data_IF_113287143564
#
_entry.id   IF_113287143564
#
_cell.length_a   1.000
_cell.length_b   1.000
_cell.length_c   1.000
_cell.angle_alpha   90.00
_cell.angle_beta   90.00
_cell.angle_gamma   90.00
#
_symmetry.space_group_name_H-M   'P 1'
#
loop_
_entity.id
_entity.type
_entity.pdbx_description
1 polymer ?
#
# COMPACT_ATOMS: atom_id res chain seq x y z
N UNK A 1 11.00 -13.74 22.55
CA UNK A 1 11.38 -12.64 22.45
C UNK A 1 10.13 -11.56 21.42
N UNK A 2 10.14 -12.68 20.53
CA UNK A 2 9.15 -12.18 18.94
C UNK A 2 7.68 -12.05 19.65
N UNK A 3 7.20 -12.89 20.85
CA UNK A 3 6.19 -12.55 20.98
C UNK A 3 5.93 -11.07 22.08
N UNK A 4 6.87 -10.68 22.80
CA UNK A 4 6.92 -9.24 23.43
C UNK A 4 6.90 -8.43 22.68
N UNK A 5 7.76 -8.54 21.27
CA UNK A 5 8.32 -7.47 20.48
C UNK A 5 6.82 -6.86 19.44
N UNK A 6 5.81 -8.28 19.32
CA UNK A 6 4.44 -8.66 18.71
C UNK A 6 3.18 -7.89 19.55
N UNK A 7 3.89 -7.43 21.00
CA UNK A 7 2.78 -7.01 21.88
C UNK A 7 3.45 -5.42 22.25
N UNK A 8 4.19 -5.58 22.33
CA UNK A 8 4.84 -3.60 22.14
C UNK A 8 4.96 -3.13 20.90
N UNK A 9 4.47 -3.73 19.90
CA UNK A 9 4.26 -3.23 18.29
C UNK A 9 2.60 -2.83 18.65
N UNK A 10 1.83 -4.12 18.62
CA UNK A 10 -0.05 -3.81 18.64
C UNK A 10 -0.10 -2.93 19.41
N UNK A 11 0.62 -2.67 20.96
CA UNK A 11 0.17 -1.10 21.55
C UNK A 11 0.68 -0.09 20.97
N UNK A 12 1.87 0.13 20.33
CA UNK A 12 2.34 1.35 19.38
C UNK A 12 1.53 1.68 18.26
N UNK A 13 1.47 0.53 17.30
CA UNK A 13 -0.17 1.05 16.01
C UNK A 13 -1.26 1.37 16.71
N UNK A 14 -1.87 0.78 18.03
CA UNK A 14 -2.95 1.10 19.02
C UNK A 14 -3.11 2.53 19.20
N UNK A 15 -1.61 3.31 19.82
CA UNK A 15 -1.46 4.36 20.27
C UNK A 15 -1.43 5.53 18.71
N UNK A 16 -0.46 5.39 17.24
CA UNK A 16 -1.00 5.93 15.87
C UNK A 16 -2.27 5.81 15.82
N UNK A 17 -2.49 4.83 15.61
CA UNK A 17 -4.51 4.20 14.98
C UNK A 17 -5.03 5.34 16.73
N UNK A 18 -4.77 5.82 17.62
CA UNK A 18 -5.75 6.18 18.50
C UNK A 18 -5.94 7.50 18.18
N UNK A 19 -4.66 8.45 17.82
CA UNK A 19 -4.47 9.39 17.33
C UNK A 19 -5.41 10.30 16.65
N UNK A 20 -5.64 9.27 15.13
CA UNK A 20 -6.71 9.22 14.16
C UNK A 20 -8.13 9.39 14.54
N UNK A 21 -8.86 10.79 13.92
CA UNK A 21 -10.08 11.07 15.32
C UNK A 21 -10.94 10.40 14.02
N UNK A 22 -11.20 8.78 14.21
CA UNK A 22 -12.46 8.69 14.20
C UNK A 22 -12.52 6.51 14.52
N UNK A 23 -13.31 6.45 15.01
CA UNK A 23 -13.83 4.74 15.33
C UNK A 23 -13.66 4.08 14.07
N UNK A 24 -12.61 3.19 14.27
CA UNK A 24 -12.90 1.88 13.67
C UNK A 24 -12.22 0.33 13.88
N UNK A 25 -10.51 0.46 13.82
CA UNK A 25 -9.91 -0.88 14.43
C UNK A 25 -10.36 -1.67 15.62
N UNK A 26 -10.51 -2.26 16.21
CA UNK A 26 -10.98 -3.16 17.34
C UNK A 26 -9.34 -3.37 17.79
N UNK A 27 -9.39 -3.25 19.09
CA UNK A 27 -8.32 -4.22 19.49
C UNK A 27 -7.63 -5.27 19.82
N UNK A 28 -8.84 -5.92 19.84
CA UNK A 28 -8.92 -7.54 20.57
C UNK A 28 -7.65 -8.30 19.42
N UNK A 29 -7.34 -8.32 18.56
CA UNK A 29 -7.04 -9.17 17.39
C UNK A 29 -6.00 -8.39 16.48
N UNK A 30 -4.96 -7.69 17.51
CA UNK A 30 -3.74 -7.44 16.59
C UNK A 30 -2.57 -8.66 16.61
N UNK A 31 -3.40 -9.40 16.25
CA UNK A 31 -2.97 -10.71 15.59
C UNK A 31 -3.27 -10.73 13.86
N UNK A 32 -2.22 -10.86 12.93
CA UNK A 32 -2.57 -11.22 11.58
C UNK A 32 -3.58 -10.64 10.83
N UNK A 33 -4.35 -10.29 11.28
CA UNK A 33 -5.73 -9.98 11.04
C UNK A 33 -6.72 -9.15 11.48
N UNK A 34 -5.96 -7.92 11.85
CA UNK A 34 -6.85 -6.71 12.17
C UNK A 34 -7.88 -5.90 10.96
N UNK A 35 -9.01 -6.32 11.51
CA UNK A 35 -10.10 -5.42 10.86
C UNK A 35 -10.28 -4.31 11.17
N UNK A 36 -9.80 -3.42 10.00
CA UNK A 36 -9.84 -1.70 9.47
C UNK A 36 -11.01 -1.39 8.68
N UNK A 37 -11.67 -2.39 8.02
CA UNK A 37 -12.63 -1.71 7.13
C UNK A 37 -13.11 -0.71 7.32
N UNK A 38 -13.20 0.14 5.95
CA UNK A 38 -14.09 1.73 6.46
C UNK A 38 -13.19 2.31 7.11
N UNK A 39 -12.21 2.11 8.08
CA UNK A 39 -11.03 2.67 8.84
C UNK A 39 -10.74 4.48 8.06
N UNK A 40 -10.98 5.26 9.12
CA UNK A 40 -10.34 6.34 8.79
C UNK A 40 -8.91 6.45 9.23
N UNK A 41 -7.53 6.34 8.32
CA UNK A 41 -6.87 6.73 8.67
C UNK A 41 -5.83 7.78 7.55
N UNK A 42 -6.71 8.70 6.92
CA UNK A 42 -6.33 10.30 6.66
C UNK A 42 -4.74 10.58 7.58
N UNK A 43 -3.83 11.37 6.31
CA UNK A 43 -2.44 11.68 6.89
C UNK A 43 -1.82 10.78 8.59
N UNK A 44 -2.14 9.68 7.98
CA UNK A 44 -1.35 8.82 9.35
C UNK A 44 0.18 8.65 8.62
N UNK A 45 0.85 8.71 9.62
CA UNK A 45 2.20 9.21 9.62
C UNK A 45 2.58 7.78 10.19
N UNK A 46 2.57 6.46 9.80
CA UNK A 46 3.23 5.18 10.09
C UNK A 46 4.65 5.26 9.90
N UNK A 47 4.95 5.73 8.64
CA UNK A 47 6.18 6.10 8.53
C UNK A 47 7.55 5.83 9.57
N UNK A 48 7.49 7.07 10.51
CA UNK A 48 7.89 7.36 11.86
C UNK A 48 8.02 6.52 12.99
N UNK A 49 6.95 4.93 12.54
CA UNK A 49 7.76 3.77 13.11
C UNK A 49 8.56 2.50 12.67
N UNK A 50 9.27 2.91 11.83
CA UNK A 50 10.04 1.79 11.19
C UNK A 50 11.39 3.00 11.61
N UNK A 51 11.36 4.38 11.83
CA UNK A 51 12.26 5.12 12.06
C UNK A 51 12.77 4.47 13.86
N UNK A 52 11.37 4.08 14.67
CA UNK A 52 11.68 3.94 15.60
C UNK A 52 12.10 2.27 16.17
N UNK A 53 13.04 2.14 15.06
CA UNK A 53 13.69 0.73 14.97
C UNK A 53 12.57 -0.43 15.51
N UNK A 54 11.41 -0.42 15.03
CA UNK A 54 10.24 -1.24 15.04
C UNK A 54 10.18 -2.05 13.43
N UNK A 55 11.63 -2.78 13.41
CA UNK A 55 11.26 -3.39 12.39
C UNK A 55 10.27 -4.36 11.90
N UNK A 56 9.63 -3.85 10.83
CA UNK A 56 8.53 -4.75 10.08
C UNK A 56 7.41 -5.41 10.46
N UNK A 57 6.26 -4.56 11.01
CA UNK A 57 5.05 -5.00 11.35
C UNK A 57 4.73 -5.89 10.24
N UNK A 58 4.60 -7.20 10.62
CA UNK A 58 3.41 -7.71 9.21
C UNK A 58 2.17 -7.63 9.88
N UNK A 59 1.14 -6.83 8.62
CA UNK A 59 0.01 -6.84 8.87
C UNK A 59 -0.58 -7.70 7.25
N UNK A 60 0.17 -8.93 7.82
CA UNK A 60 -0.45 -9.67 6.87
C UNK A 60 -1.21 -9.99 6.40
N UNK A 61 -2.60 -9.93 5.27
CA UNK A 61 -3.66 -10.32 5.33
C UNK A 61 -4.59 -9.19 6.04
N UNK A 62 -4.01 -7.71 6.61
CA UNK A 62 -4.96 -6.86 6.72
C UNK A 62 -6.25 -6.31 5.81
N UNK A 63 -7.43 -6.46 6.82
CA UNK A 63 -8.40 -5.73 5.96
C UNK A 63 -8.67 -4.19 6.50
N UNK A 64 -8.07 -3.69 5.08
CA UNK A 64 -8.68 -2.18 5.04
C UNK A 64 -9.57 -2.00 3.85
N UNK A 65 -10.32 -3.08 3.29
CA UNK A 65 -11.62 -2.29 2.72
C UNK A 65 -12.23 -1.30 2.80
N UNK A 66 -12.10 -0.32 1.91
CA UNK A 66 -13.00 0.81 1.54
C UNK A 66 -12.34 1.96 2.96
N UNK A 67 -10.99 1.44 3.48
CA UNK A 67 -10.23 2.34 4.39
C UNK A 67 -9.48 3.77 3.50
N UNK A 68 -10.24 4.98 4.05
CA UNK A 68 -9.38 6.32 3.96
C UNK A 68 -7.83 6.40 4.35
N UNK A 69 -6.91 6.16 3.42
CA UNK A 69 -5.38 6.35 3.51
C UNK A 69 -5.03 7.77 2.85
N UNK A 70 -5.83 8.32 2.63
CA UNK A 70 -5.79 10.05 1.89
C UNK A 70 -4.60 10.57 2.43
N UNK A 71 -3.26 10.62 1.75
CA UNK A 71 -2.11 11.18 2.32
C UNK A 71 -1.51 10.53 3.75
N UNK A 72 -1.86 9.69 3.99
CA UNK A 72 -1.36 8.37 4.53
C UNK A 72 0.25 8.16 4.21
N UNK A 73 1.50 7.91 5.32
CA UNK A 73 2.87 7.63 5.02
C UNK A 73 2.88 6.20 5.65
N UNK A 74 2.79 4.88 4.72
CA UNK A 74 3.13 3.58 5.31
C UNK A 74 4.06 2.74 4.15
N UNK A 75 5.35 3.87 4.39
CA UNK A 75 6.46 3.54 3.37
C UNK A 75 7.29 2.15 4.19
N UNK A 76 8.09 1.46 3.70
CA UNK A 76 8.42 0.50 4.17
C UNK A 76 7.52 -0.70 5.12
N UNK A 77 6.33 -0.61 5.20
CA UNK A 77 5.84 -1.87 5.44
C UNK A 77 5.20 -3.15 5.14
N UNK A 78 5.29 -3.52 5.70
CA UNK A 78 4.80 -5.45 5.25
C UNK A 78 3.28 -5.80 5.70
N UNK A 79 2.51 -5.78 4.37
CA UNK A 79 1.26 -6.16 3.91
C UNK A 79 0.91 -6.69 3.01
N UNK A 80 1.46 -8.40 3.09
CA UNK A 80 1.37 -9.06 1.90
C UNK A 80 -0.23 -9.46 2.51
N UNK A 81 -0.74 -9.93 1.31
CA UNK A 81 -2.54 -10.37 1.49
C UNK A 81 -3.36 -9.26 1.50
N UNK A 82 -2.74 -8.22 1.94
CA UNK A 82 -4.16 -7.10 2.52
C UNK A 82 -4.82 -6.95 1.72
N UNK A 83 -6.32 -7.07 2.24
CA UNK A 83 -7.50 -6.29 1.55
C UNK A 83 -7.40 -4.69 1.50
N UNK A 84 -7.18 -3.79 0.32
CA UNK A 84 -7.58 -2.95 -0.23
C UNK A 84 -8.24 -2.55 -0.84
N UNK A 85 -9.13 -3.57 -1.33
CA UNK A 85 -10.44 -3.31 -1.68
C UNK A 85 -11.62 -1.69 -1.85
N UNK A 86 -11.61 -0.95 -2.93
CA UNK A 86 -11.79 -0.07 -2.51
C UNK A 86 -11.57 1.15 -1.41
N UNK A 87 -10.13 0.76 -1.61
CA UNK A 87 -9.94 2.05 -0.33
C UNK A 87 -9.23 3.22 -1.22
N UNK A 88 -9.17 4.15 -0.36
CA UNK A 88 -8.98 5.62 -1.19
C UNK A 88 -7.27 5.97 -0.52
N UNK A 89 -6.22 5.96 -1.43
CA UNK A 89 -4.58 5.76 -0.84
C UNK A 89 -3.75 7.45 -1.89
N UNK A 90 -5.20 8.30 -2.29
CA UNK A 90 -4.88 9.77 -2.97
C UNK A 90 -3.78 10.32 -2.17
N UNK A 91 -2.49 10.14 -2.61
CA UNK A 91 -1.36 11.12 -2.40
C UNK A 91 -0.96 10.55 -1.05
N UNK A 92 -1.02 8.81 -1.09
CA UNK A 92 -0.42 8.42 0.37
C UNK A 92 1.26 8.06 -0.69
N UNK A 93 1.87 7.82 0.54
CA UNK A 93 3.38 6.99 0.52
C UNK A 93 3.34 5.77 0.62
N UNK A 94 3.58 5.22 -0.51
CA UNK A 94 3.81 3.41 -0.45
C UNK A 94 5.29 2.75 -0.83
N UNK A 95 6.08 4.27 -0.38
CA UNK A 95 7.62 3.92 -0.60
C UNK A 95 8.15 2.67 -0.78
N UNK A 96 9.05 1.44 -1.07
CA UNK A 96 8.83 0.34 -0.63
C UNK A 96 8.13 -0.85 0.25
N UNK A 97 7.17 -0.13 0.08
CA UNK A 97 5.52 -1.23 0.60
C UNK A 97 5.92 -2.74 0.05
N UNK A 98 5.82 -4.10 0.96
CA UNK A 98 5.58 -5.05 0.24
C UNK A 98 3.55 -4.73 0.58
N UNK A 99 3.22 -5.24 -1.24
CA UNK A 99 1.51 -5.40 -1.12
C UNK A 99 2.03 -6.92 -2.17
N UNK A 100 2.22 -8.24 -2.16
CA UNK A 100 2.82 -9.22 -3.03
C UNK A 100 1.25 -9.93 -2.51
N UNK A 101 0.55 -9.76 -3.53
CA UNK A 101 -0.83 -11.06 -3.35
C UNK A 101 -1.49 -10.09 -2.83
N UNK A 102 -1.77 -8.61 -2.47
CA UNK A 102 -3.21 -7.42 -1.77
C UNK A 102 -3.73 -8.10 -2.96
N UNK A 103 -4.93 -7.27 -2.64
CA UNK A 103 -6.40 -7.11 -3.09
C UNK A 103 -6.52 -5.53 -3.23
N UNK A 104 -6.18 -4.77 -4.12
CA UNK A 104 -6.41 -3.28 -4.85
C UNK A 104 -7.61 -3.22 -5.87
N UNK A 105 -8.71 -4.14 -5.98
CA UNK A 105 -9.47 -3.98 -6.66
C UNK A 105 -10.18 -2.72 -6.62
N UNK A 106 -10.59 -2.05 -7.52
CA UNK A 106 -11.22 -0.56 -7.16
C UNK A 106 -10.65 0.94 -5.90
N UNK A 107 -9.39 0.53 -5.91
CA UNK A 107 -8.68 1.41 -4.66
C UNK A 107 -8.25 2.70 -5.93
N UNK A 108 -8.49 3.85 -4.98
CA UNK A 108 -7.60 4.89 -5.19
C UNK A 108 -6.07 4.78 -5.01
N UNK A 109 -5.79 5.48 -5.94
CA UNK A 109 -3.99 5.84 -5.51
C UNK A 109 -3.24 7.15 -6.48
N UNK A 110 -4.52 7.76 -6.56
CA UNK A 110 -3.99 9.01 -7.14
C UNK A 110 -3.47 9.93 -6.57
N UNK A 111 -2.21 9.73 -7.78
CA UNK A 111 -0.77 10.89 -7.10
C UNK A 111 -0.30 10.26 -5.99
N UNK A 112 -0.24 8.68 -5.61
CA UNK A 112 -0.10 8.09 -4.61
C UNK A 112 1.78 8.42 -4.74
N UNK A 113 2.74 7.70 -4.24
CA UNK A 113 4.34 7.15 -4.46
C UNK A 113 4.44 5.57 -3.57
N UNK A 114 4.41 5.01 -5.33
CA UNK A 114 4.97 4.26 -5.07
C UNK A 114 6.43 3.46 -5.56
N UNK A 115 7.34 3.82 -4.77
CA UNK A 115 8.48 4.21 -5.19
C UNK A 115 8.99 2.69 -4.97
N UNK A 116 9.46 1.98 -5.37
CA UNK A 116 9.86 0.58 -5.46
C UNK A 116 9.17 -0.21 -4.26
N UNK A 117 7.67 -0.41 -4.64
CA UNK A 117 6.84 -1.31 -3.81
C UNK A 117 7.09 -2.36 -5.01
N UNK A 118 6.42 -3.53 -3.87
CA UNK A 118 6.81 -4.87 -3.76
C UNK A 118 4.95 -4.90 -4.73
N UNK A 119 4.35 -5.28 -5.90
CA UNK A 119 3.04 -5.56 -6.03
C UNK A 119 2.92 -6.55 -6.57
N UNK A 120 3.68 -8.00 -6.59
CA UNK A 120 3.99 -8.74 -7.26
C UNK A 120 2.90 -9.99 -6.62
N UNK A 121 1.53 -10.28 -8.34
CA UNK A 121 0.89 -11.64 -8.00
C UNK A 121 -0.65 -10.50 -7.27
N UNK A 122 -0.56 -8.96 -7.01
CA UNK A 122 -1.80 -8.42 -6.44
C UNK A 122 -2.76 -8.09 -7.54
N UNK A 123 -4.11 -7.91 -7.05
CA UNK A 123 -5.26 -7.67 -8.06
C UNK A 123 -5.26 -6.16 -7.98
N UNK A 124 -5.00 -5.41 -9.43
CA UNK A 124 -5.49 -4.11 -9.14
C UNK A 124 -6.83 -4.03 -9.83
N UNK A 125 -7.34 -4.50 -10.27
CA UNK A 125 -8.57 -4.77 -11.33
C UNK A 125 -9.23 -3.15 -11.11
N UNK A 126 -9.18 -2.65 -11.96
CA UNK A 126 -10.19 -0.82 -12.37
C UNK A 126 -9.78 -0.31 -10.61
N UNK A 127 -8.63 0.08 -10.32
CA UNK A 127 -7.52 0.23 -9.71
C UNK A 127 -7.29 2.34 -10.35
N UNK A 128 -7.16 3.30 -9.57
CA UNK A 128 -6.34 4.72 -10.42
C UNK A 128 -5.29 4.75 -9.78
N UNK A 129 -4.41 4.59 -10.58
CA UNK A 129 -3.17 4.92 -10.10
C UNK A 129 -2.59 6.11 -11.68
N UNK A 130 -3.57 7.02 -11.32
CA UNK A 130 -3.30 8.30 -12.56
C UNK A 130 -2.49 9.22 -11.20
N UNK A 131 -1.53 9.93 -11.90
CA UNK A 131 -0.72 11.13 -11.83
C UNK A 131 -0.02 9.93 -10.45
N UNK A 132 0.25 8.95 -10.14
CA UNK A 132 1.15 8.20 -9.18
C UNK A 132 2.91 7.89 -9.34
N UNK A 133 3.45 7.84 -9.23
CA UNK A 133 5.18 7.66 -8.96
C UNK A 133 5.06 6.26 -8.66
N UNK A 134 5.83 5.40 -9.96
CA UNK A 134 6.03 3.96 -9.74
C UNK A 134 7.14 3.45 -9.88
N UNK A 135 8.51 4.52 -9.60
CA UNK A 135 9.39 3.81 -10.17
C UNK A 135 10.16 3.11 -9.61
N UNK A 136 10.70 1.89 -10.30
CA UNK A 136 11.00 0.71 -9.38
C UNK A 136 10.29 0.02 -9.33
N UNK A 137 9.01 0.10 -9.16
CA UNK A 137 7.94 -0.71 -8.40
C UNK A 137 7.49 -1.86 -9.27
N UNK A 138 7.38 -3.26 -8.44
CA UNK A 138 7.22 -4.88 -9.22
C UNK A 138 5.91 -4.99 -8.98
N UNK A 139 5.65 -5.28 -10.54
CA UNK A 139 3.97 -5.63 -10.49
C UNK A 139 3.92 -7.46 -11.22
N UNK A 140 4.90 -8.35 -10.61
CA UNK A 140 4.99 -9.15 -11.77
C UNK A 140 4.00 -10.37 -10.94
N UNK A 141 3.10 -10.75 -12.60
CA UNK A 141 2.07 -11.53 -12.46
C UNK A 141 0.92 -10.85 -12.04
N UNK A 142 0.75 -9.47 -11.33
CA UNK A 142 -0.22 -8.70 -11.02
C UNK A 142 -1.11 -8.32 -11.83
N UNK A 143 -2.62 -8.04 -11.80
CA UNK A 143 -4.06 -8.23 -12.37
C UNK A 143 -4.26 -6.84 -13.03
N UNK A 144 -3.95 -6.06 -14.12
CA UNK A 144 -4.34 -4.80 -14.19
C UNK A 144 -4.99 -4.65 -15.09
N UNK A 145 -5.78 -5.26 -15.36
CA UNK A 145 -6.75 -5.12 -16.23
C UNK A 145 -7.95 -3.72 -15.79
N UNK A 146 -7.74 -2.91 -16.63
CA UNK A 146 -9.12 -1.51 -16.27
C UNK A 146 -8.09 -0.23 -15.51
N UNK A 147 -6.76 -1.22 -15.01
CA UNK A 147 -5.98 0.22 -14.15
C UNK A 147 -6.09 1.36 -15.08
N UNK A 148 -6.34 2.70 -14.57
CA UNK A 148 -5.71 3.70 -14.67
C UNK A 148 -4.33 4.02 -14.37
N UNK A 149 -3.36 4.23 -15.36
CA UNK A 149 -1.99 4.88 -15.79
C UNK A 149 -1.79 6.37 -15.89
N UNK A 150 -3.03 6.83 -16.57
CA UNK A 150 -2.59 8.34 -16.81
C UNK A 150 -1.70 9.39 -15.98
N UNK A 151 -0.77 9.50 -16.80
CA UNK A 151 0.06 10.60 -16.05
C UNK A 151 1.20 9.91 -14.42
N UNK A 152 1.04 8.56 -14.97
CA UNK A 152 1.82 7.70 -13.80
C UNK A 152 3.53 7.97 -14.26
N UNK A 153 4.10 8.34 -13.28
CA UNK A 153 5.69 8.83 -13.54
C UNK A 153 6.69 7.32 -13.47
N UNK A 154 7.26 7.11 -14.61
CA UNK A 154 8.43 6.12 -14.14
C UNK A 154 9.72 7.11 -13.78
N UNK A 155 9.97 7.47 -12.79
CA UNK A 155 11.37 8.12 -12.45
C UNK A 155 12.58 7.53 -12.81
N UNK A 156 12.93 7.02 -14.11
CA UNK A 156 14.00 6.55 -14.03
C UNK A 156 15.34 7.04 -13.24
N UNK A 157 16.23 6.12 -12.41
CA UNK A 157 17.39 6.67 -12.42
C UNK A 157 18.49 5.75 -13.24
N UNK A 158 19.24 6.01 -14.23
CA UNK A 158 20.28 5.83 -14.96
C UNK A 158 21.14 4.63 -14.41
N UNK A 159 21.07 4.07 -15.33
CA UNK A 159 22.15 2.86 -14.88
C UNK A 159 21.37 1.57 -13.93
N UNK A 160 19.85 1.50 -13.51
CA UNK A 160 19.51 0.48 -13.56
C UNK A 160 18.66 -0.41 -14.24
N UNK A 161 18.98 -1.25 -15.47
CA UNK A 161 18.37 -2.26 -15.71
C UNK A 161 16.99 -3.15 -15.27
N UNK A 162 16.30 -2.47 -15.08
CA UNK A 162 14.62 -2.27 -14.05
C UNK A 162 13.91 -2.97 -15.38
N UNK A 163 13.33 -3.68 -15.28
CA UNK A 163 12.35 -4.43 -16.47
C UNK A 163 11.53 -3.21 -16.82
N UNK A 164 11.30 -2.35 -17.78
CA UNK A 164 10.88 -1.40 -18.05
C UNK A 164 9.49 -2.30 -18.14
N UNK A 165 7.97 -1.83 -17.47
CA UNK A 165 6.70 -2.73 -17.15
C UNK A 165 6.45 -2.98 -18.28
N UNK A 166 6.53 -3.85 -18.68
CA UNK A 166 6.56 -4.48 -20.07
C UNK A 166 5.28 -4.10 -20.66
N UNK A 167 4.68 -4.25 -21.92
CA UNK A 167 3.75 -3.24 -22.29
C UNK A 167 2.51 -4.36 -22.84
N UNK A 168 3.11 -5.74 -22.36
CA UNK A 168 2.33 -6.74 -22.54
C UNK A 168 1.60 -7.35 -21.22
N UNK A 169 2.36 -6.43 -20.10
CA UNK A 169 1.46 -6.59 -18.80
C UNK A 169 0.22 -5.96 -18.81
N UNK A 170 -0.27 -5.16 -19.11
CA UNK A 170 -1.21 -3.98 -19.20
C UNK A 170 -2.44 -3.93 -20.28
N UNK A 171 -2.64 -5.31 -20.83
CA UNK A 171 -3.48 -5.70 -21.23
C UNK A 171 -5.34 -5.07 -20.28
N UNK A 172 -5.64 -4.03 -21.17
CA UNK A 172 -6.96 -3.73 -20.52
C UNK A 172 -6.76 -2.45 -19.58
N UNK A 173 -4.98 -1.99 -19.16
CA UNK A 173 -4.75 -0.78 -18.47
C UNK A 173 -4.53 0.39 -19.14
N UNK A 174 -5.02 1.84 -19.20
CA UNK A 174 -4.90 3.05 -19.36
C UNK A 174 -3.10 3.58 -19.50
N UNK A 175 -2.58 3.50 -20.29
CA UNK A 175 -0.99 3.71 -19.97
C UNK A 175 -0.71 5.08 -19.58
N UNK A 176 0.14 5.60 -19.27
CA UNK A 176 0.90 6.95 -19.40
C UNK A 176 1.01 7.42 -20.49
N UNK A 177 0.51 9.15 -21.06
CA UNK A 177 1.30 9.65 -21.45
C UNK A 177 2.31 9.56 -21.81
N UNK A 178 3.18 9.39 -22.97
CA UNK A 178 4.56 10.16 -23.30
C UNK A 178 5.63 11.23 -23.32
#
# INVERSE_FOLDING_TARGET
MENLMKGLAASIVLVALASAPALACEPAELKAQADCAGANLEEVDLGKLVEAGLISWHLDDIDLEGANLVHADVSYFNMPGANLRDADLGGADLTAVDLRGADLRGASLLGATLTRADLSGADLRNANLENSTIAGAFFFGADLRGVNLSGARQVEREGANFPVVQPALFDGATLPHE
#
